data_IF_024337552173
#
_entry.id   IF_024337552173
#
_cell.length_a   1.000
_cell.length_b   1.000
_cell.length_c   1.000
_cell.angle_alpha   90.00
_cell.angle_beta   90.00
_cell.angle_gamma   90.00
#
_symmetry.space_group_name_H-M   'P 1'
#
loop_
_entity.id
_entity.type
_entity.pdbx_description
1 polymer ?
#
# COMPACT_ATOMS: atom_id res chain seq x y z
N UNK A 1 -7.75 0.20 -6.97
CA UNK A 1 -7.94 -0.88 -8.33
C UNK A 1 -7.78 0.15 -9.74
N UNK A 2 -8.60 1.06 -10.04
CA UNK A 2 -8.69 1.62 -11.12
C UNK A 2 -7.47 2.51 -11.47
N UNK A 3 -6.97 3.04 -10.15
CA UNK A 3 -5.55 3.81 -10.54
C UNK A 3 -4.56 2.49 -11.29
N UNK A 4 -4.17 1.73 -9.99
CA UNK A 4 -3.59 0.37 -10.38
C UNK A 4 -3.57 -0.18 -11.92
N UNK A 5 -4.87 0.15 -12.89
CA UNK A 5 -5.04 -0.58 -13.45
C UNK A 5 -4.56 0.43 -14.60
N UNK A 6 -5.12 1.52 -14.25
CA UNK A 6 -4.73 2.87 -15.75
C UNK A 6 -3.44 2.76 -15.25
N UNK A 7 -2.49 2.55 -14.69
CA UNK A 7 -1.22 3.07 -14.19
C UNK A 7 -0.28 1.82 -15.01
N UNK A 8 -1.15 0.77 -14.69
CA UNK A 8 -0.37 -0.46 -15.26
C UNK A 8 -0.81 -0.68 -17.01
N UNK A 9 -1.88 0.09 -17.89
CA UNK A 9 -1.65 -0.33 -19.06
C UNK A 9 -0.40 0.77 -19.74
N UNK A 10 -0.41 2.11 -18.97
CA UNK A 10 0.72 3.00 -19.42
C UNK A 10 1.97 2.17 -19.25
N UNK A 11 2.69 1.36 -18.18
CA UNK A 11 3.31 0.74 -18.01
C UNK A 11 3.97 -0.47 -19.00
N UNK A 12 2.81 -0.75 -19.62
CA UNK A 12 2.82 -2.41 -20.31
C UNK A 12 3.28 -1.84 -21.55
N UNK A 13 2.66 -0.62 -22.03
CA UNK A 13 2.51 -0.17 -23.52
C UNK A 13 4.17 0.62 -23.75
N UNK A 14 4.94 0.88 -22.11
CA UNK A 14 6.31 1.24 -22.11
C UNK A 14 7.34 0.38 -22.97
N UNK A 15 6.48 -0.61 -21.38
CA UNK A 15 7.62 -1.85 -21.44
C UNK A 15 8.21 -2.49 -22.90
N UNK A 16 6.69 -2.65 -22.78
CA UNK A 16 6.47 -3.49 -24.89
C UNK A 16 7.41 -2.78 -25.96
N UNK A 17 7.13 -1.76 -25.93
CA UNK A 17 7.51 -0.59 -26.91
C UNK A 17 9.25 -0.69 -26.83
N UNK A 18 9.87 -0.24 -25.61
CA UNK A 18 11.14 -0.45 -25.48
C UNK A 18 11.53 -1.92 -25.55
N UNK A 19 11.26 -2.99 -25.21
CA UNK A 19 11.44 -4.19 -25.16
C UNK A 19 11.57 -4.86 -26.78
N UNK A 20 10.42 -4.34 -27.70
CA UNK A 20 10.21 -4.28 -29.13
C UNK A 20 11.65 -3.52 -30.04
N UNK A 21 11.61 -2.03 -29.35
CA UNK A 21 12.97 -1.58 -29.70
C UNK A 21 14.31 -1.83 -29.96
N UNK A 22 14.48 -2.70 -28.52
CA UNK A 22 16.00 -3.44 -27.95
C UNK A 22 16.11 -4.54 -28.94
N UNK A 23 14.78 -5.23 -29.24
CA UNK A 23 15.12 -6.59 -29.83
C UNK A 23 15.26 -6.17 -31.19
N UNK A 24 15.07 -5.15 -32.18
CA UNK A 24 15.17 -5.05 -33.53
C UNK A 24 16.48 -4.39 -33.39
N UNK A 25 17.48 -3.66 -32.70
CA UNK A 25 18.18 -2.97 -32.28
C UNK A 25 19.65 -4.42 -31.98
N UNK A 26 18.77 -5.64 -30.86
CA UNK A 26 20.26 -6.53 -31.40
C UNK A 26 20.31 -7.44 -32.49
N UNK A 27 18.99 -7.45 -32.74
CA UNK A 27 18.99 -8.49 -34.62
C UNK A 27 19.41 -7.04 -35.79
N UNK A 28 19.52 -6.03 -35.75
CA UNK A 28 20.17 -5.10 -36.58
C UNK A 28 21.49 -5.06 -36.81
N UNK A 29 22.06 -5.14 -38.09
CA UNK A 29 23.16 -5.47 -38.64
C UNK A 29 23.79 -3.93 -39.22
N UNK A 30 23.13 -3.14 -39.12
CA UNK A 30 23.63 -2.12 -39.61
C UNK A 30 24.18 -0.87 -38.65
N UNK A 31 25.70 0.08 -38.34
CA UNK A 31 25.78 0.32 -37.13
C UNK A 31 26.45 1.89 -38.22
N UNK A 32 26.40 2.94 -37.27
CA UNK A 32 26.31 4.31 -37.45
C UNK A 32 27.48 4.28 -36.11
N UNK A 33 29.23 4.87 -36.40
CA UNK A 33 30.48 4.83 -35.65
C UNK A 33 30.13 6.28 -35.65
N UNK A 34 29.55 7.49 -36.74
CA UNK A 34 29.47 8.71 -36.43
C UNK A 34 28.36 9.37 -35.57
N UNK A 35 27.52 8.53 -35.40
CA UNK A 35 26.47 9.40 -34.69
C UNK A 35 27.17 9.51 -33.15
N UNK A 36 27.50 10.57 -33.19
CA UNK A 36 28.14 11.49 -31.95
C UNK A 36 26.79 12.41 -30.87
N UNK A 37 25.92 12.51 -31.42
CA UNK A 37 24.66 13.20 -30.82
C UNK A 37 23.55 13.46 -31.76
N UNK A 38 22.42 13.14 -30.74
CA UNK A 38 21.08 13.33 -31.50
C UNK A 38 19.90 14.39 -30.87
N UNK A 39 20.15 16.20 -30.97
CA UNK A 39 19.75 16.34 -29.95
C UNK A 39 18.36 16.43 -29.85
N UNK A 40 18.01 16.00 -31.42
CA UNK A 40 15.92 15.98 -31.96
C UNK A 40 15.68 14.50 -31.22
N UNK A 41 16.28 13.67 -30.63
CA UNK A 41 15.69 12.72 -30.05
C UNK A 41 16.21 12.56 -28.65
N UNK A 42 16.82 13.06 -28.21
CA UNK A 42 17.21 13.75 -26.90
C UNK A 42 15.82 14.28 -25.93
N UNK A 43 15.41 15.36 -27.20
CA UNK A 43 14.31 16.19 -26.79
C UNK A 43 13.39 15.50 -26.43
N UNK A 44 12.73 14.54 -27.56
CA UNK A 44 12.18 13.91 -27.56
C UNK A 44 11.51 13.24 -26.33
N UNK A 45 12.36 12.58 -26.14
CA UNK A 45 12.32 11.61 -25.21
C UNK A 45 12.56 12.03 -23.64
N UNK A 46 12.74 13.46 -23.50
CA UNK A 46 12.39 14.22 -22.09
C UNK A 46 10.89 14.85 -22.02
N UNK A 47 10.60 15.02 -23.09
CA UNK A 47 9.49 15.76 -22.98
C UNK A 47 7.98 14.65 -23.24
N UNK A 48 8.45 13.36 -24.05
CA UNK A 48 7.30 12.76 -23.96
C UNK A 48 7.30 12.09 -22.48
N UNK A 49 7.89 11.50 -21.79
CA UNK A 49 7.96 11.11 -20.39
C UNK A 49 7.08 12.27 -19.32
N UNK A 50 7.64 13.29 -19.87
CA UNK A 50 7.02 14.32 -18.73
C UNK A 50 5.06 14.33 -19.02
N UNK A 51 5.12 14.42 -20.35
CA UNK A 51 3.77 14.70 -20.41
C UNK A 51 3.36 13.31 -20.01
N UNK A 52 3.51 12.10 -19.93
CA UNK A 52 3.42 10.64 -19.31
C UNK A 52 2.77 10.57 -18.01
N UNK A 53 4.04 11.61 -17.26
CA UNK A 53 4.09 11.56 -16.03
C UNK A 53 2.89 12.66 -15.27
N UNK A 54 2.78 13.62 -16.38
CA UNK A 54 1.62 14.17 -16.01
C UNK A 54 -0.18 13.99 -15.92
N UNK A 55 -0.07 12.71 -16.89
CA UNK A 55 -1.41 12.30 -17.03
C UNK A 55 -1.34 11.56 -15.96
N UNK A 56 -0.50 10.94 -15.65
CA UNK A 56 -0.38 9.95 -14.13
C UNK A 56 -0.91 10.61 -12.95
N UNK A 57 -0.29 11.80 -12.97
CA UNK A 57 -0.21 12.80 -11.61
C UNK A 57 -1.84 13.23 -11.20
N UNK A 58 -2.16 13.22 -12.83
CA UNK A 58 -3.98 13.92 -12.25
C UNK A 58 -4.64 12.17 -11.41
N UNK A 59 -5.03 11.38 -11.97
CA UNK A 59 -5.18 10.55 -11.20
C UNK A 59 -5.03 10.27 -9.74
N UNK A 60 -3.70 9.90 -9.63
CA UNK A 60 -3.23 10.44 -8.41
C UNK A 60 -2.98 11.19 -7.02
N UNK A 61 -3.36 12.60 -7.96
CA UNK A 61 -3.75 13.50 -6.74
C UNK A 61 -4.83 13.24 -6.20
N UNK A 62 -5.84 12.94 -7.37
CA UNK A 62 -7.62 12.47 -6.73
C UNK A 62 -7.71 11.40 -5.87
N UNK A 63 -6.71 10.48 -5.52
CA UNK A 63 -6.86 9.46 -5.01
C UNK A 63 -6.03 9.80 -3.79
N UNK A 64 -4.97 10.35 -3.72
CA UNK A 64 -4.57 10.96 -2.58
C UNK A 64 -5.56 12.29 -1.79
N UNK A 65 -6.15 12.72 -1.94
CA UNK A 65 -7.00 13.64 -1.41
C UNK A 65 -8.27 12.49 -1.16
N UNK A 66 -9.01 11.24 -2.18
CA UNK A 66 -9.98 10.62 -1.40
C UNK A 66 -9.29 9.81 -0.50
N UNK A 67 -8.16 9.19 -0.69
CA UNK A 67 -7.53 8.27 0.65
C UNK A 67 -7.57 9.33 2.53
N UNK A 68 -7.55 10.64 2.18
CA UNK A 68 -7.61 11.50 3.51
C UNK A 68 -8.73 11.68 3.68
N UNK A 69 -9.60 11.77 2.83
CA UNK A 69 -11.44 11.80 3.19
C UNK A 69 -11.55 11.13 3.94
N UNK A 70 -12.11 11.71 5.54
CA UNK A 70 -12.86 10.86 6.51
C UNK A 70 -14.12 10.63 6.28
N UNK A 71 -14.52 9.43 6.19
CA UNK A 71 -15.99 9.35 5.80
C UNK A 71 -16.33 8.87 7.47
N UNK A 72 -17.62 9.33 7.58
CA UNK A 72 -18.61 9.40 8.73
C UNK A 72 -18.71 7.77 9.59
N UNK A 73 -18.02 7.88 10.17
CA UNK A 73 -18.12 6.31 10.85
C UNK A 73 -18.81 6.55 12.39
N UNK A 74 -19.17 5.52 12.83
CA UNK A 74 -19.97 5.42 13.92
C UNK A 74 -19.20 4.73 15.02
N UNK A 75 -18.30 4.09 14.79
CA UNK A 75 -17.21 3.57 16.00
C UNK A 75 -15.54 3.92 15.83
N UNK A 76 -15.30 4.10 16.74
CA UNK A 76 -13.69 4.93 16.53
C UNK A 76 -12.99 3.70 17.67
N UNK A 77 -11.98 2.94 17.36
CA UNK A 77 -11.30 1.72 18.03
C UNK A 77 -9.75 2.57 18.02
N UNK A 78 -9.44 2.60 18.88
CA UNK A 78 -7.89 3.20 19.06
C UNK A 78 -6.88 1.92 19.23
N UNK A 79 -5.66 1.49 18.61
CA UNK A 79 -4.86 0.59 18.65
C UNK A 79 -3.79 0.54 19.06
N UNK A 80 -3.15 0.31 19.98
CA UNK A 80 -1.87 1.22 20.27
C UNK A 80 -0.86 -0.39 20.37
N UNK A 81 0.62 -0.23 19.54
CA UNK A 81 1.52 -1.31 19.68
C UNK A 81 2.21 -1.00 20.72
N UNK A 82 2.79 -2.19 21.20
CA UNK A 82 3.69 -2.38 22.01
C UNK A 82 5.00 -3.88 21.92
N UNK A 83 5.86 -3.90 22.45
CA UNK A 83 6.87 -5.14 22.38
C UNK A 83 6.43 -5.61 23.55
N UNK A 84 5.59 -7.45 23.84
CA UNK A 84 5.23 -7.54 22.08
C UNK A 84 3.50 -7.72 22.13
N UNK A 85 2.41 -6.56 22.36
CA UNK A 85 1.05 -6.81 22.59
C UNK A 85 0.45 -5.82 21.85
N UNK A 86 -0.81 -5.76 21.85
CA UNK A 86 -1.37 -4.69 21.63
C UNK A 86 -2.50 -4.40 22.55
N UNK A 87 -2.87 -2.67 22.58
CA UNK A 87 -3.60 -2.45 23.82
C UNK A 87 -5.37 -1.99 22.78
N UNK A 88 -6.20 -1.99 23.31
CA UNK A 88 -7.69 -1.42 22.72
C UNK A 88 -8.08 -0.82 23.60
N UNK A 89 -8.51 0.13 22.84
CA UNK A 89 -9.28 1.41 23.66
C UNK A 89 -10.78 1.39 22.75
N UNK A 90 -11.58 1.56 23.10
CA UNK A 90 -13.36 1.33 22.32
C UNK A 90 -13.86 2.89 23.44
N UNK A 91 -13.37 4.25 22.77
CA UNK A 91 -13.85 5.83 22.96
C UNK A 91 -14.94 5.70 23.32
N UNK A 92 -15.62 5.49 22.50
CA UNK A 92 -17.21 5.68 22.23
C UNK A 92 -17.86 5.23 22.94
N UNK A 93 -17.98 4.26 23.96
CA UNK A 93 -18.72 3.59 25.04
C UNK A 93 -17.81 4.28 26.60
N UNK A 94 -18.28 3.88 27.70
CA UNK A 94 -17.43 3.64 28.62
C UNK A 94 -15.95 3.70 28.56
N UNK A 95 -15.13 3.78 29.32
CA UNK A 95 -14.03 4.08 28.73
C UNK A 95 -13.65 2.37 28.81
N UNK A 96 -13.32 1.60 27.82
CA UNK A 96 -13.15 0.43 27.87
C UNK A 96 -11.96 0.28 27.38
N UNK A 97 -10.97 0.23 27.76
CA UNK A 97 -9.55 -0.49 27.56
C UNK A 97 -8.91 -2.01 28.23
N UNK A 98 -8.15 -2.23 27.25
CA UNK A 98 -7.58 -4.00 27.36
C UNK A 98 -6.17 -4.26 26.68
N UNK A 99 -5.52 -5.29 26.98
CA UNK A 99 -4.24 -5.29 26.47
C UNK A 99 -5.05 -6.90 26.26
N UNK A 100 -4.10 -7.09 25.06
CA UNK A 100 -3.86 -8.42 23.87
C UNK A 100 -2.97 -9.00 23.94
N UNK A 101 -2.58 -10.34 24.65
CA UNK A 101 -1.24 -11.25 24.83
C UNK A 101 -1.63 -12.19 23.61
N UNK A 102 -0.76 -12.26 23.10
CA UNK A 102 -0.59 -13.53 22.04
C UNK A 102 -0.20 -14.91 23.31
N UNK A 103 -1.02 -15.80 23.17
CA UNK A 103 -1.34 -17.29 23.49
C UNK A 103 -0.21 -17.83 23.60
N UNK A 104 0.83 -18.19 24.52
CA UNK A 104 1.79 -18.86 24.63
C UNK A 104 1.96 -20.48 23.81
N UNK A 105 2.66 -21.55 23.50
CA UNK A 105 2.48 -22.13 22.97
C UNK A 105 2.25 -23.68 24.10
N UNK A 106 2.25 -23.07 25.52
CA UNK A 106 1.81 -24.23 26.61
C UNK A 106 1.20 -23.91 26.54
N UNK A 107 0.28 -23.17 26.64
CA UNK A 107 -1.20 -22.69 26.83
C UNK A 107 -2.01 -22.79 25.75
N UNK A 108 -1.94 -23.18 24.86
CA UNK A 108 -2.63 -23.04 23.22
C UNK A 108 -3.98 -24.59 23.07
N UNK A 109 -4.78 -24.55 23.14
CA UNK A 109 -5.65 -25.15 23.21
C UNK A 109 -5.97 -25.88 21.71
N UNK A 110 -6.27 -26.68 21.78
CA UNK A 110 -6.38 -27.84 20.38
C UNK A 110 -7.16 -27.31 19.18
N UNK A 111 -7.91 -26.21 19.81
CA UNK A 111 -8.95 -25.55 18.76
C UNK A 111 -8.46 -23.88 18.51
N UNK A 112 -7.36 -23.68 18.53
CA UNK A 112 -6.56 -22.46 19.18
C UNK A 112 -5.60 -22.51 17.51
N UNK A 113 -5.57 -21.19 17.29
CA UNK A 113 -4.29 -21.80 16.15
C UNK A 113 -3.11 -20.62 16.55
N UNK A 114 -2.05 -21.57 16.67
CA UNK A 114 -0.25 -21.00 16.63
C UNK A 114 -0.36 -19.91 16.30
N UNK A 115 0.36 -19.29 16.93
CA UNK A 115 1.00 -17.69 17.06
C UNK A 115 -0.05 -16.53 16.52
N UNK A 116 -1.71 -17.18 15.80
CA UNK A 116 -2.56 -16.05 16.07
C UNK A 116 -3.26 -15.81 16.87
N UNK A 117 -3.44 -16.63 17.69
CA UNK A 117 -4.90 -16.61 19.00
C UNK A 117 -4.36 -15.61 19.87
N UNK A 118 -5.10 -14.77 21.13
CA UNK A 118 -4.79 -14.09 22.26
C UNK A 118 -5.94 -14.07 23.02
N UNK A 119 -5.41 -13.77 23.85
CA UNK A 119 -5.90 -13.69 25.40
C UNK A 119 -7.35 -12.95 25.50
N UNK A 120 -7.40 -11.69 24.88
CA UNK A 120 -8.65 -10.70 24.87
C UNK A 120 -7.96 -10.30 22.87
N UNK A 121 -9.79 -10.65 22.45
CA UNK A 121 -9.96 -10.40 21.02
C UNK A 121 -10.46 -9.09 21.12
N UNK A 122 -10.08 -8.51 19.78
CA UNK A 122 -10.60 -7.23 19.77
C UNK A 122 -12.03 -7.92 19.13
N UNK A 123 -13.14 -6.93 19.49
CA UNK A 123 -14.18 -7.64 18.77
C UNK A 123 -14.78 -6.44 18.59
N UNK A 124 -15.21 -6.65 17.02
CA UNK A 124 -15.73 -5.86 16.08
C UNK A 124 -17.33 -6.24 15.76
N UNK A 125 -18.00 -4.95 15.38
CA UNK A 125 -19.46 -5.95 14.33
C UNK A 125 -18.88 -5.47 13.01
N UNK A 126 -19.77 -6.62 12.28
CA UNK A 126 -19.93 -7.09 11.29
C UNK A 126 -20.69 -5.97 10.32
N UNK A 127 -20.16 -5.61 9.46
CA UNK A 127 -20.61 -5.07 8.33
C UNK A 127 -21.00 -3.56 8.62
N UNK A 128 -20.32 -2.82 9.93
CA UNK A 128 -20.48 -1.71 10.51
C UNK A 128 -18.90 -0.60 9.80
N UNK A 129 -19.58 0.58 9.72
CA UNK A 129 -18.67 1.39 9.62
C UNK A 129 -17.00 1.82 10.70
N UNK A 130 -15.94 1.43 10.94
CA UNK A 130 -15.11 1.74 11.88
C UNK A 130 -14.12 2.11 11.41
N UNK A 131 -13.68 2.90 12.43
CA UNK A 131 -11.93 4.04 12.47
C UNK A 131 -11.29 3.18 13.69
N UNK A 132 -10.24 2.87 12.84
CA UNK A 132 -8.84 2.03 13.57
C UNK A 132 -8.17 3.34 13.34
N UNK A 133 -7.74 3.89 14.78
CA UNK A 133 -6.67 4.76 15.09
C UNK A 133 -5.20 4.46 15.50
N UNK A 134 -4.60 3.83 14.80
CA UNK A 134 -2.82 3.00 14.91
C UNK A 134 -2.26 4.07 15.40
N UNK A 135 -1.26 3.63 16.58
CA UNK A 135 -0.69 3.98 17.06
C UNK A 135 0.56 3.56 17.66
N UNK A 136 1.54 3.66 18.45
CA UNK A 136 2.40 2.67 19.16
C UNK A 136 3.24 3.95 20.54
N UNK A 137 3.52 2.78 21.31
CA UNK A 137 3.92 3.85 22.48
C UNK A 137 5.64 3.47 22.65
N UNK A 138 6.24 2.81 21.94
CA UNK A 138 7.30 2.43 21.64
C UNK A 138 8.37 2.29 20.52
N UNK A 139 8.35 1.51 20.09
CA UNK A 139 8.97 1.23 18.16
C UNK A 139 7.74 1.36 17.75
N UNK A 140 7.95 1.50 16.20
CA UNK A 140 7.20 1.31 14.89
C UNK A 140 6.32 0.22 15.08
N UNK A 141 5.20 -0.43 14.77
CA UNK A 141 4.37 -1.51 14.48
C UNK A 141 3.77 -1.25 13.73
N UNK A 142 2.92 -2.61 12.97
CA UNK A 142 2.15 -2.44 12.20
C UNK A 142 0.79 -3.46 12.36
N UNK A 143 -0.44 -2.83 12.47
CA UNK A 143 -1.37 -3.30 12.63
C UNK A 143 -2.04 -4.12 11.80
N UNK A 144 -2.43 -5.77 11.83
CA UNK A 144 -2.78 -6.27 10.41
C UNK A 144 -4.12 -7.03 10.76
N UNK A 145 -4.16 -7.70 10.21
CA UNK A 145 -5.46 -8.60 9.96
C UNK A 145 -4.99 -9.82 9.28
N UNK A 146 -4.74 -11.14 9.38
CA UNK A 146 -4.68 -12.29 8.76
C UNK A 146 -5.59 -12.60 8.18
#
# INVERSE_FOLDING_TARGET
IFFHDFTMIILIFITLLISFIMTLLAFNKFNDRFLLHGNLIELXWTIAPMFILIFIAMPSLKILYLTDEIHTNKLSIKTIGHQWYWTYEYSDFSSIEFDSFMIPLNQLKPYEFRLLDVDNRCILPFNYPIRILTTSLDVIHSWTVP
#
